data_IF_211269912960
#
_entry.id   IF_211269912960
#
_cell.length_a   1.000
_cell.length_b   1.000
_cell.length_c   1.000
_cell.angle_alpha   90.00
_cell.angle_beta   90.00
_cell.angle_gamma   90.00
#
_symmetry.space_group_name_H-M   'P 1'
#
loop_
_entity.id
_entity.type
_entity.pdbx_description
1 polymer ?
#
# COMPACT_ATOMS: atom_id res chain seq x y z
N UNK A 1 10.43 26.67 -0.79
CA UNK A 1 11.31 25.47 -0.21
C UNK A 1 10.13 24.10 0.02
N UNK A 2 10.27 23.64 -1.04
CA UNK A 2 9.14 22.50 -0.77
C UNK A 2 9.55 21.68 -2.09
N UNK A 3 10.73 20.73 -1.96
CA UNK A 3 10.98 19.02 -2.75
C UNK A 3 12.05 18.53 -2.02
N UNK A 4 11.23 17.86 -0.42
CA UNK A 4 11.73 17.06 -0.09
C UNK A 4 11.17 15.79 0.53
N UNK A 5 9.62 15.90 0.02
CA UNK A 5 8.59 14.82 -0.11
C UNK A 5 8.60 13.94 -1.26
N UNK A 6 9.23 14.61 -2.48
CA UNK A 6 9.44 13.66 -3.81
C UNK A 6 10.67 12.83 -3.72
N UNK A 7 10.97 12.44 -3.23
CA UNK A 7 12.27 11.65 -3.25
C UNK A 7 12.12 10.09 -3.02
N UNK A 8 11.16 10.39 -1.15
CA UNK A 8 10.67 9.33 -0.75
C UNK A 8 9.74 8.69 -1.16
N UNK A 9 8.42 9.43 -2.16
CA UNK A 9 7.53 8.83 -2.54
C UNK A 9 8.12 8.36 -3.88
N UNK A 10 8.48 9.12 -4.46
CA UNK A 10 9.60 8.52 -5.75
C UNK A 10 9.96 6.94 -5.38
N UNK A 11 11.00 6.50 -4.19
CA UNK A 11 11.73 5.33 -3.73
C UNK A 11 9.57 4.65 -3.66
N UNK A 12 8.95 4.85 -2.87
CA UNK A 12 8.08 4.06 -2.42
C UNK A 12 7.29 3.49 -3.79
N UNK A 13 6.88 4.58 -4.57
CA UNK A 13 5.91 4.35 -5.97
C UNK A 13 7.03 3.49 -6.83
N UNK A 14 8.26 3.90 -6.97
CA UNK A 14 9.11 2.48 -7.59
C UNK A 14 9.24 1.08 -7.00
N UNK A 15 9.08 1.12 -5.77
CA UNK A 15 9.02 -0.49 -5.24
C UNK A 15 7.65 -0.94 -5.16
N UNK A 16 6.61 -0.09 -4.97
CA UNK A 16 5.37 -0.54 -5.86
C UNK A 16 4.96 -1.25 -7.21
N UNK A 17 5.63 0.10 -8.13
CA UNK A 17 5.79 -0.74 -9.59
C UNK A 17 6.84 -1.81 -9.72
N UNK A 18 7.62 -2.35 -8.97
CA UNK A 18 8.77 -3.60 -8.84
C UNK A 18 7.57 -4.67 -8.28
N UNK A 19 6.98 -4.39 -7.07
CA UNK A 19 6.41 -5.70 -6.40
C UNK A 19 5.02 -5.83 -7.81
N UNK A 20 4.57 -4.79 -8.14
CA UNK A 20 2.92 -5.00 -9.16
C UNK A 20 3.56 -5.50 -10.60
N UNK A 21 4.62 -5.44 -10.94
CA UNK A 21 5.61 -6.11 -12.12
C UNK A 21 5.78 -7.55 -11.67
N UNK A 22 6.27 -7.62 -10.46
CA UNK A 22 6.92 -9.52 -9.91
C UNK A 22 5.41 -10.17 -9.68
N UNK A 23 4.61 -9.49 -9.55
CA UNK A 23 3.70 -10.14 -8.79
C UNK A 23 2.15 -9.49 -9.56
N UNK A 24 2.14 -8.54 -9.80
CA UNK A 24 0.61 -7.97 -10.99
C UNK A 24 0.33 -9.07 -12.36
N UNK A 25 -0.89 -8.66 -12.51
CA UNK A 25 -1.17 -9.03 -13.96
C UNK A 25 -1.64 -7.74 -14.18
N UNK A 26 -0.41 -6.87 -15.35
CA UNK A 26 -0.60 -5.81 -16.42
C UNK A 26 -0.37 -4.72 -16.24
N UNK A 27 -0.69 -3.50 -16.06
CA UNK A 27 -0.01 -1.95 -15.49
C UNK A 27 -0.97 -1.62 -14.53
N UNK A 28 0.16 -0.94 -13.44
CA UNK A 28 -0.44 -0.76 -12.60
C UNK A 28 -1.67 -0.13 -12.32
N UNK A 29 -2.61 -0.36 -11.78
CA UNK A 29 -4.16 0.23 -11.09
C UNK A 29 -4.14 1.66 -10.59
N UNK A 30 -3.06 1.86 -10.02
CA UNK A 30 -2.67 3.63 -9.93
C UNK A 30 -1.77 4.32 -10.21
N UNK A 31 -1.90 5.85 -10.36
CA UNK A 31 -0.45 6.77 -11.15
C UNK A 31 0.14 6.86 -9.50
N UNK A 32 1.20 7.50 -9.79
CA UNK A 32 2.09 7.87 -8.58
C UNK A 32 1.22 9.30 -7.97
N UNK A 33 0.48 9.43 -8.02
CA UNK A 33 0.02 11.05 -7.51
C UNK A 33 -1.04 10.40 -6.89
N UNK A 34 -1.77 8.87 -7.28
CA UNK A 34 -3.16 8.46 -6.43
C UNK A 34 -2.45 7.75 -5.61
N UNK A 35 -0.98 6.82 -5.59
CA UNK A 35 0.15 6.13 -4.10
C UNK A 35 -0.14 7.41 -3.38
N UNK A 36 0.58 8.77 -3.68
CA UNK A 36 0.77 9.31 -2.55
C UNK A 36 -0.38 9.72 -1.47
N UNK A 37 -1.64 9.62 -2.44
CA UNK A 37 -3.07 10.39 -1.65
C UNK A 37 -3.19 9.55 -0.86
N UNK A 38 -3.40 8.03 -1.23
CA UNK A 38 -3.97 6.95 -0.40
C UNK A 38 -2.89 6.30 0.38
N UNK A 39 -1.38 6.56 0.18
CA UNK A 39 -0.41 6.43 1.86
C UNK A 39 -0.51 7.64 2.96
N UNK A 40 -0.82 9.12 2.16
CA UNK A 40 -1.35 9.81 2.79
C UNK A 40 -2.86 9.97 3.92
N UNK A 41 -3.55 9.01 3.34
CA UNK A 41 -4.92 8.97 3.54
C UNK A 41 -4.66 7.42 4.59
N UNK A 42 -3.83 6.90 4.66
CA UNK A 42 -3.71 5.52 5.19
C UNK A 42 -2.83 6.18 6.61
N UNK A 43 -2.05 6.90 6.50
CA UNK A 43 -1.37 7.51 7.98
C UNK A 43 -2.58 8.76 8.89
N UNK A 44 -3.30 9.62 7.73
CA UNK A 44 -4.51 10.04 8.13
C UNK A 44 -4.59 9.04 9.55
N UNK A 45 -5.85 8.07 8.44
CA UNK A 45 -7.10 6.91 9.18
C UNK A 45 -6.11 6.61 10.51
N UNK A 46 -4.54 5.90 10.59
CA UNK A 46 -3.77 5.09 11.48
C UNK A 46 -3.59 6.66 12.89
N UNK A 47 -3.74 7.53 12.37
CA UNK A 47 -3.11 8.51 13.43
C UNK A 47 -4.54 8.91 14.12
N UNK A 48 -5.47 8.81 13.50
CA UNK A 48 -6.82 9.33 14.01
C UNK A 48 -7.30 7.81 15.00
N UNK A 49 -6.79 6.83 14.75
CA UNK A 49 -7.29 5.79 15.62
C UNK A 49 -6.35 5.96 16.80
N UNK A 50 -4.83 6.06 16.60
CA UNK A 50 -4.00 6.51 18.04
C UNK A 50 -4.71 7.48 18.72
N UNK A 51 -5.62 8.50 18.19
CA UNK A 51 -6.33 8.72 19.41
C UNK A 51 -7.52 8.69 19.81
N UNK A 52 -8.19 7.27 19.15
CA UNK A 52 -9.50 6.49 19.70
C UNK A 52 -9.69 5.30 19.29
N UNK A 53 -11.06 4.79 18.93
CA UNK A 53 -11.31 3.83 18.71
C UNK A 53 -11.63 3.80 16.90
N UNK A 54 -11.14 2.83 16.16
CA UNK A 54 -11.04 2.72 14.74
C UNK A 54 -12.95 2.35 14.90
N UNK A 55 -13.26 3.75 13.79
CA UNK A 55 -14.35 3.45 13.49
C UNK A 55 -15.14 1.99 12.00
N UNK A 56 -16.15 1.90 11.74
CA UNK A 56 -16.28 0.50 10.81
C UNK A 56 -15.48 1.05 9.69
N UNK A 57 -16.39 2.34 9.47
CA UNK A 57 -16.02 2.68 7.67
C UNK A 57 -15.01 3.16 7.52
N UNK A 58 -13.60 3.39 8.55
CA UNK A 58 -11.78 3.77 8.49
C UNK A 58 -11.33 2.54 8.55
N UNK A 59 -11.83 1.44 8.93
CA UNK A 59 -11.25 0.03 8.62
C UNK A 59 -11.74 -0.87 6.97
N UNK A 60 -12.73 -0.39 6.85
CA UNK A 60 -12.81 -0.43 5.51
C UNK A 60 -11.90 0.01 4.34
N UNK A 61 -12.07 1.16 4.58
CA UNK A 61 -11.27 2.23 3.88
C UNK A 61 -9.67 1.74 4.02
N UNK A 62 -9.25 1.64 5.32
CA UNK A 62 -7.61 1.00 5.36
C UNK A 62 -7.66 -0.43 4.41
N UNK A 63 -8.64 -1.43 4.69
CA UNK A 63 -8.33 -3.07 3.44
C UNK A 63 -8.50 -2.39 2.03
N UNK A 64 -9.30 -1.05 1.91
CA UNK A 64 -9.47 -0.92 0.56
C UNK A 64 -8.09 -0.11 -0.25
N UNK A 65 -7.84 0.49 0.89
CA UNK A 65 -5.72 0.98 0.93
C UNK A 65 -5.07 -0.35 0.61
N UNK A 66 -5.19 -1.50 1.46
CA UNK A 66 -4.39 -2.30 1.68
C UNK A 66 -4.44 -2.94 0.33
N UNK A 67 -5.82 -3.24 -0.25
CA UNK A 67 -5.72 -4.11 -1.21
C UNK A 67 -5.63 -3.75 -2.45
N UNK A 68 -5.41 -2.46 -2.68
CA UNK A 68 -4.66 -1.33 -3.94
C UNK A 68 -3.06 -1.21 -3.67
N UNK A 69 -3.07 -1.11 -2.16
CA UNK A 69 -0.84 -0.97 -2.34
C UNK A 69 -0.42 -2.33 -2.18
N UNK A 70 -1.17 -3.25 -1.70
CA UNK A 70 -1.05 -4.39 -1.23
C UNK A 70 -2.26 -5.76 -1.16
N UNK A 71 -2.04 -6.11 -2.67
CA UNK A 71 -2.76 -7.52 -2.84
C UNK A 71 -1.43 -8.64 -3.05
N UNK A 72 -0.09 -8.77 -3.69
CA UNK A 72 0.91 -9.36 -4.37
C UNK A 72 1.90 -10.00 -3.01
N UNK A 73 1.80 -9.39 -2.18
CA UNK A 73 3.12 -10.06 -0.72
C UNK A 73 2.64 -10.55 -0.16
N UNK A 74 1.01 -10.69 0.56
CA UNK A 74 0.52 -11.76 1.22
C UNK A 74 0.65 -12.76 0.52
N UNK A 75 -0.09 -12.86 -0.16
CA UNK A 75 -0.42 -13.93 -1.39
C UNK A 75 0.92 -15.06 -1.85
N UNK A 76 1.64 -14.26 -2.31
CA UNK A 76 3.24 -14.88 -2.93
C UNK A 76 3.77 -15.09 -1.47
N UNK A 77 3.74 -14.64 -0.20
CA UNK A 77 4.43 -15.41 0.79
C UNK A 77 3.51 -16.76 1.05
N UNK A 78 2.37 -16.80 1.01
CA UNK A 78 1.33 -17.96 1.24
C UNK A 78 1.26 -18.82 0.86
N UNK A 79 1.90 -18.81 -0.24
CA UNK A 79 1.83 -19.91 -1.68
C UNK A 79 2.99 -20.58 -1.71
N UNK A 80 4.09 -20.63 -0.75
CA UNK A 80 5.27 -21.25 -0.57
C UNK A 80 4.32 -22.06 0.57
N UNK A 81 4.50 -23.43 -0.31
CA UNK A 81 3.95 -24.55 0.29
C UNK A 81 5.61 -24.90 1.60
N UNK A 82 4.98 -25.39 2.45
CA UNK A 82 5.88 -25.53 3.72
C UNK A 82 6.75 -26.63 3.31
N UNK A 83 7.48 -26.25 4.08
CA UNK A 83 9.21 -27.30 3.66
C UNK A 83 8.67 -28.62 3.85
N UNK A 84 8.46 -29.41 3.18
CA UNK A 84 9.04 -30.73 3.49
C UNK A 84 8.79 -31.69 2.58
N UNK A 85 9.85 -32.23 1.59
CA UNK A 85 11.18 -33.24 1.89
C UNK A 85 12.31 -32.68 1.16
#
# INVERSE_FOLDING_TARGET
MTSKSSDVYDYYYENYLILYNLYGRGRPRITREQYEQMDSELMKIVSDAENGEFEHEQMVRVRDIEYVLMDDVAEALLDRPSTSV
#
